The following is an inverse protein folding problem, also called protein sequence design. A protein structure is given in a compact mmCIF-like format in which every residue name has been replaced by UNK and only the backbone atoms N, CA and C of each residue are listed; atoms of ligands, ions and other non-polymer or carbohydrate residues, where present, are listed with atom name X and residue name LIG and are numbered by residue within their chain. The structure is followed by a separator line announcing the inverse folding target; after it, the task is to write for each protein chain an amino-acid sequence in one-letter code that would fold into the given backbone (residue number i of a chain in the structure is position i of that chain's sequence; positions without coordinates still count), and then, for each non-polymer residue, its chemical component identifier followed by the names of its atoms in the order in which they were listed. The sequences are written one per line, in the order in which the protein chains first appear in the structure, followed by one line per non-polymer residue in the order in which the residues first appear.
data_IF_063052202367
#
_entry.id   IF_063052202367
#
_cell.length_a   1.000
_cell.length_b   1.000
_cell.length_c   1.000
_cell.angle_alpha   90.00
_cell.angle_beta   90.00
_cell.angle_gamma   90.00
#
_symmetry.space_group_name_H-M   'P 1'
#
loop_
_entity.id
_entity.type
_entity.pdbx_description
1 polymer ?
#
# COMPACT_ATOMS: atom_id res chain seq x y z
N UNK A 1 18.62 21.68 -31.86
CA UNK A 1 17.43 22.97 -31.33
C UNK A 1 16.75 22.21 -30.30
N UNK A 2 16.79 22.80 -28.91
CA UNK A 2 16.00 22.45 -27.84
C UNK A 2 14.74 22.66 -28.47
N UNK A 3 13.60 21.09 -28.42
CA UNK A 3 12.36 21.36 -28.74
C UNK A 3 11.77 22.18 -27.97
N UNK A 4 11.17 23.00 -28.63
CA UNK A 4 9.92 24.14 -27.63
C UNK A 4 9.07 23.47 -27.33
N UNK A 5 8.44 23.57 -26.36
CA UNK A 5 7.22 22.46 -25.55
C UNK A 5 6.06 23.58 -26.40
N UNK A 6 5.04 22.90 -26.74
CA UNK A 6 3.81 23.37 -27.80
C UNK A 6 2.77 23.14 -26.75
N UNK A 7 2.27 22.47 -25.67
CA UNK A 7 1.22 21.43 -25.14
C UNK A 7 1.15 22.12 -24.03
N UNK A 8 -0.03 22.06 -23.87
CA UNK A 8 -0.48 22.22 -22.50
C UNK A 8 -0.82 20.96 -22.07
N UNK A 9 0.26 20.87 -20.49
CA UNK A 9 0.57 19.61 -19.95
C UNK A 9 0.22 19.69 -18.42
N UNK A 10 -0.21 18.67 -17.73
CA UNK A 10 -0.61 18.47 -16.57
C UNK A 10 1.04 19.26 -15.73
N UNK A 11 0.48 19.82 -14.68
CA UNK A 11 1.93 20.17 -13.85
C UNK A 11 2.24 18.94 -13.23
N UNK A 12 3.44 18.82 -13.40
CA UNK A 12 4.36 17.56 -12.35
C UNK A 12 4.05 17.54 -11.07
N UNK A 13 3.72 16.52 -10.56
CA UNK A 13 3.01 16.18 -9.29
C UNK A 13 4.93 16.76 -8.35
N UNK A 14 4.43 17.68 -7.14
CA UNK A 14 5.59 18.24 -6.62
C UNK A 14 6.81 18.98 -7.65
N UNK A 15 6.22 19.20 -8.64
CA UNK A 15 6.98 20.15 -9.55
C UNK A 15 8.40 19.45 -9.71
N UNK A 16 9.07 20.68 -10.42
CA UNK A 16 10.40 20.18 -10.69
C UNK A 16 11.23 20.55 -9.62
N UNK A 17 12.49 19.55 -9.19
CA UNK A 17 13.33 20.30 -7.99
C UNK A 17 14.03 21.24 -7.99
N UNK A 18 14.14 22.07 -7.39
CA UNK A 18 14.65 23.27 -7.14
C UNK A 18 15.87 23.52 -6.06
N UNK A 19 16.50 24.37 -5.70
CA UNK A 19 17.33 24.31 -4.50
C UNK A 19 16.88 23.90 -3.16
N UNK A 20 15.92 24.94 -2.86
CA UNK A 20 14.96 24.55 -1.74
C UNK A 20 14.36 23.06 -1.87
N UNK A 21 14.18 22.15 -2.97
CA UNK A 21 13.44 20.97 -2.49
C UNK A 21 14.40 19.62 -2.28
N UNK A 22 16.27 20.74 -1.99
CA UNK A 22 17.38 19.35 -1.49
C UNK A 22 17.19 18.96 -0.32
N UNK A 23 16.99 19.71 1.26
CA UNK A 23 16.55 19.66 2.24
C UNK A 23 15.61 18.76 2.43
N UNK A 24 14.33 18.89 2.03
CA UNK A 24 13.52 17.81 2.55
C UNK A 24 13.66 16.31 1.50
N UNK A 25 13.67 16.65 0.43
CA UNK A 25 14.23 15.33 -0.43
C UNK A 25 15.54 14.44 0.59
N UNK A 26 16.59 15.11 1.14
CA UNK A 26 17.37 14.54 1.85
C UNK A 26 16.87 14.11 2.72
N UNK A 27 16.11 14.34 3.72
CA UNK A 27 15.61 14.45 4.50
C UNK A 27 14.13 12.90 4.69
N UNK A 28 13.57 12.86 3.74
CA UNK A 28 12.84 11.66 3.50
C UNK A 28 13.73 10.80 2.70
N UNK A 29 14.70 11.17 1.57
CA UNK A 29 15.56 9.72 1.89
C UNK A 29 16.12 9.19 2.88
N UNK A 30 16.42 10.06 3.86
CA UNK A 30 17.29 9.31 5.21
C UNK A 30 16.36 8.35 5.83
N UNK A 31 14.94 9.05 6.04
CA UNK A 31 13.91 9.07 6.69
C UNK A 31 13.47 7.21 6.39
N UNK A 32 13.30 7.10 4.54
CA UNK A 32 12.76 5.67 4.45
C UNK A 32 14.14 5.04 4.19
N UNK A 33 15.54 5.01 4.18
CA UNK A 33 16.43 4.69 4.14
C UNK A 33 16.31 4.11 5.72
N UNK A 34 16.53 4.21 6.43
CA UNK A 34 16.03 4.31 7.64
C UNK A 34 15.14 3.29 8.32
N UNK A 35 13.68 3.35 7.56
CA UNK A 35 13.13 1.80 7.34
C UNK A 35 13.32 1.14 6.92
N UNK A 36 14.06 0.86 5.66
CA UNK A 36 14.77 -0.05 4.69
C UNK A 36 15.82 -0.70 6.05
N UNK A 37 16.66 0.00 6.18
CA UNK A 37 17.61 -1.01 7.53
C UNK A 37 17.13 -0.99 8.57
N UNK A 38 15.49 -0.80 9.23
CA UNK A 38 15.22 -1.54 10.36
C UNK A 38 14.30 -2.62 9.56
N UNK A 39 14.09 -2.76 8.27
CA UNK A 39 13.21 -3.80 7.80
C UNK A 39 14.43 -4.99 7.64
N UNK A 40 15.53 -4.69 6.94
CA UNK A 40 16.30 -6.06 6.94
C UNK A 40 16.92 -6.08 7.84
N UNK A 41 17.16 -5.00 9.09
CA UNK A 41 17.51 -5.92 10.46
C UNK A 41 17.02 -6.79 11.16
N UNK A 42 15.33 -6.46 11.31
CA UNK A 42 14.23 -6.97 11.71
C UNK A 42 14.39 -8.46 11.26
N UNK A 43 14.22 -8.78 10.17
CA UNK A 43 14.11 -9.69 8.99
C UNK A 43 15.07 -10.80 9.72
N UNK A 44 16.66 -10.61 9.91
CA UNK A 44 17.82 -11.06 9.90
C UNK A 44 17.80 -11.29 11.81
N UNK A 45 18.17 -10.63 12.12
CA UNK A 45 18.38 -10.34 13.67
C UNK A 45 17.26 -10.36 14.59
N UNK A 46 16.08 -10.10 14.46
CA UNK A 46 15.40 -9.82 16.08
C UNK A 46 14.12 -10.78 15.95
N UNK A 47 13.37 -11.18 14.27
CA UNK A 47 11.98 -11.79 14.00
C UNK A 47 12.15 -11.86 13.14
N UNK A 48 12.23 -12.83 12.25
CA UNK A 48 12.20 -13.94 11.30
C UNK A 48 10.68 -14.29 11.00
N UNK A 49 10.31 -14.67 11.67
CA UNK A 49 8.92 -14.68 11.81
C UNK A 49 7.45 -14.03 12.56
N UNK A 50 8.16 -12.71 12.25
CA UNK A 50 7.02 -11.73 12.10
C UNK A 50 7.13 -11.11 10.33
N UNK A 51 7.46 -11.41 9.77
CA UNK A 51 7.71 -11.26 8.78
C UNK A 51 6.24 -12.09 7.88
N UNK A 52 5.73 -11.03 6.35
CA UNK A 52 4.65 -11.25 5.79
C UNK A 52 4.54 -10.99 4.62
N UNK A 53 4.66 -12.09 3.61
CA UNK A 53 4.68 -11.95 1.85
C UNK A 53 3.88 -10.12 1.70
N UNK A 54 2.69 -10.13 2.35
CA UNK A 54 1.92 -9.05 2.44
C UNK A 54 2.88 -7.87 2.11
N UNK A 55 3.81 -8.04 3.13
CA UNK A 55 4.86 -6.76 3.22
C UNK A 55 5.87 -6.44 1.88
N UNK A 56 5.96 -7.64 1.57
CA UNK A 56 7.00 -7.70 0.16
C UNK A 56 6.60 -6.19 -0.84
N UNK A 57 5.56 -5.85 -1.06
CA UNK A 57 4.75 -4.77 -2.38
C UNK A 57 5.45 -3.40 -1.01
N UNK A 58 5.00 -3.54 0.15
CA UNK A 58 5.27 -2.07 1.12
C UNK A 58 6.57 -2.21 0.78
N UNK A 59 7.55 -2.98 0.95
CA UNK A 59 8.94 -2.74 0.75
C UNK A 59 9.79 -2.32 -0.53
N UNK A 60 8.94 -3.02 -1.38
CA UNK A 60 9.22 -2.31 -2.99
C UNK A 60 9.14 -1.23 -2.61
N UNK A 61 8.11 -0.60 -2.67
CA UNK A 61 7.26 0.28 -2.23
C UNK A 61 8.46 1.67 -1.70
N UNK A 62 9.07 1.30 -0.44
CA UNK A 62 10.07 1.74 0.32
C UNK A 62 11.16 2.01 -0.56
N UNK A 63 11.55 0.74 -1.29
CA UNK A 63 12.88 1.30 -2.14
C UNK A 63 12.39 1.99 -3.04
N UNK A 64 11.35 2.31 -3.75
CA UNK A 64 11.10 3.31 -4.96
C UNK A 64 10.92 4.60 -4.63
N UNK A 65 10.30 5.27 -3.17
CA UNK A 65 10.19 5.91 -2.33
C UNK A 65 12.07 6.74 -2.37
N UNK A 66 12.70 5.70 -1.76
CA UNK A 66 14.26 6.30 -1.67
C UNK A 66 14.90 6.33 -2.86
N UNK A 67 14.53 5.76 -4.24
CA UNK A 67 15.43 6.37 -5.55
C UNK A 67 14.48 7.60 -5.67
N UNK A 68 13.36 7.82 -5.69
CA UNK A 68 12.79 9.01 -5.94
C UNK A 68 13.30 10.11 -5.22
N UNK A 69 13.18 10.14 -4.14
CA UNK A 69 14.06 10.97 -2.89
C UNK A 69 15.61 11.38 -3.65
N UNK A 70 16.23 10.38 -3.70
CA UNK A 70 17.62 10.90 -4.32
C UNK A 70 16.96 10.98 -5.85
N UNK A 71 17.12 11.14 -6.40
CA UNK A 71 16.72 11.91 -8.07
C UNK A 71 16.29 12.68 -7.69
N UNK A 72 14.93 13.24 -6.67
CA UNK A 72 15.04 14.73 -6.53
C UNK A 72 15.75 15.93 -5.63
N UNK A 73 16.53 14.81 -5.13
CA UNK A 73 17.50 15.72 -4.58
C UNK A 73 18.69 15.89 -5.59
N UNK A 74 19.43 14.66 -6.33
CA UNK A 74 20.01 14.92 -7.54
C UNK A 74 19.82 16.15 -8.43
N UNK A 75 18.29 16.19 -8.82
CA UNK A 75 18.20 17.13 -9.67
C UNK A 75 17.69 18.53 -8.85
N UNK A 76 18.02 18.54 -7.77
CA UNK A 76 18.32 20.16 -7.11
C UNK A 76 19.43 20.75 -7.03
N UNK A 77 20.36 19.36 -6.88
CA UNK A 77 21.49 19.90 -6.50
C UNK A 77 22.36 19.98 -8.36
N UNK A 78 21.85 19.71 -9.34
CA UNK A 78 22.84 19.55 -10.54
C UNK A 78 21.72 19.80 -11.78
N UNK A 79 21.17 21.49 -12.02
CA UNK A 79 20.22 22.27 -12.54
C UNK A 79 20.59 21.44 -14.53
N UNK A 80 21.35 20.95 -14.88
CA UNK A 80 21.64 19.87 -16.10
C UNK A 80 21.02 18.57 -15.82
N UNK A 81 20.61 18.20 -15.16
CA UNK A 81 19.81 17.21 -15.07
C UNK A 81 18.02 17.38 -14.43
N UNK A 82 17.65 18.19 -14.43
CA UNK A 82 16.22 18.56 -14.34
C UNK A 82 15.67 18.96 -15.79
N UNK A 83 16.20 18.40 -16.95
CA UNK A 83 15.58 18.77 -17.91
C UNK A 83 15.65 17.11 -18.90
N UNK A 84 16.09 15.96 -18.23
CA UNK A 84 15.92 15.10 -18.14
C UNK A 84 14.44 14.09 -18.20
N UNK A 85 13.61 14.02 -19.62
CA UNK A 85 12.50 13.68 -19.84
C UNK A 85 12.12 12.01 -19.26
N UNK A 86 13.66 11.83 -19.00
CA UNK A 86 13.04 9.77 -18.75
C UNK A 86 13.09 10.18 -17.39
N UNK A 87 14.00 10.49 -16.24
CA UNK A 87 13.93 10.80 -15.06
C UNK A 87 12.64 11.40 -14.57
N UNK A 88 12.13 12.54 -15.52
CA UNK A 88 10.63 13.27 -15.24
C UNK A 88 9.73 12.24 -14.74
N UNK A 89 9.28 11.15 -15.88
CA UNK A 89 8.59 10.26 -16.37
C UNK A 89 8.57 9.06 -15.21
N UNK A 90 9.97 8.67 -14.99
CA UNK A 90 10.05 7.71 -13.65
C UNK A 90 9.39 8.20 -12.42
N UNK A 91 9.70 9.31 -12.10
CA UNK A 91 9.29 10.23 -10.68
C UNK A 91 8.03 10.35 -10.37
N UNK A 92 7.26 11.04 -11.90
CA UNK A 92 6.61 10.80 -12.08
C UNK A 92 5.22 9.74 -11.88
N UNK A 93 6.03 8.39 -12.48
CA UNK A 93 5.02 6.78 -12.19
C UNK A 93 5.08 6.20 -11.24
N UNK A 94 6.29 6.52 -10.63
CA UNK A 94 6.32 6.01 -9.06
C UNK A 94 5.41 7.16 -8.22
N UNK A 95 5.31 7.90 -8.33
CA UNK A 95 4.67 9.40 -7.51
C UNK A 95 3.34 8.82 -7.35
N UNK A 96 2.77 8.73 -8.62
CA UNK A 96 1.29 7.97 -9.28
C UNK A 96 1.02 7.05 -9.35
N UNK A 97 1.53 6.07 -8.55
CA UNK A 97 1.75 4.49 -8.02
C UNK A 97 1.44 4.43 -6.94
N UNK A 98 2.54 4.73 -5.96
CA UNK A 98 2.58 4.93 -4.66
C UNK A 98 1.64 4.48 -4.11
N UNK A 99 0.68 5.19 -3.52
CA UNK A 99 -0.85 5.48 -2.94
C UNK A 99 -1.31 4.14 -3.14
N UNK A 100 -1.48 3.64 -4.14
CA UNK A 100 -2.26 2.35 -5.03
C UNK A 100 -1.88 0.94 -4.08
N UNK A 101 -0.13 0.71 -4.09
CA UNK A 101 0.42 -0.57 -3.74
C UNK A 101 0.12 -0.41 -1.70
N UNK A 102 -0.05 0.63 -1.23
CA UNK A 102 -0.17 1.13 0.04
C UNK A 102 -1.52 0.47 0.17
N UNK A 103 -2.49 0.92 -0.86
CA UNK A 103 -4.01 0.60 -0.83
C UNK A 103 -4.17 -1.09 -1.04
N UNK A 104 -3.61 -1.98 -1.96
CA UNK A 104 -3.57 -3.12 -2.30
C UNK A 104 -3.11 -3.79 -0.83
N UNK A 105 -2.55 -3.61 -0.54
CA UNK A 105 -1.87 -4.35 0.79
C UNK A 105 -2.70 -4.62 2.12
N UNK A 106 -3.47 -3.25 2.45
CA UNK A 106 -4.74 -2.96 2.84
C UNK A 106 -5.38 -3.77 2.90
N UNK A 107 -6.18 -3.59 1.54
CA UNK A 107 -7.33 -5.10 1.68
C UNK A 107 -6.57 -6.86 1.84
N UNK A 108 -5.44 -6.60 1.36
CA UNK A 108 -5.02 -7.92 1.83
C UNK A 108 -5.00 -8.36 3.39
N UNK A 109 -4.85 -7.22 4.08
CA UNK A 109 -4.95 -7.24 5.53
C UNK A 109 -6.69 -7.24 5.83
N UNK A 110 -7.60 -6.42 5.20
CA UNK A 110 -8.78 -6.15 5.49
C UNK A 110 -9.26 -7.91 5.08
N UNK A 111 -9.09 -8.72 4.05
CA UNK A 111 -9.39 -9.57 3.74
C UNK A 111 -8.84 -10.99 4.97
N UNK A 112 -7.89 -10.99 5.61
CA UNK A 112 -7.12 -11.20 6.69
C UNK A 112 -8.19 -11.30 8.02
N UNK A 113 -8.41 -9.74 8.52
CA UNK A 113 -9.45 -9.53 9.38
C UNK A 113 -10.94 -10.71 8.83
N UNK A 114 -11.48 -10.27 7.96
CA UNK A 114 -12.70 -10.81 7.58
C UNK A 114 -12.58 -12.36 7.25
N UNK A 115 -11.69 -13.12 7.07
CA UNK A 115 -11.81 -14.24 6.91
C UNK A 115 -11.20 -14.90 8.71
N UNK A 116 -10.80 -14.55 9.53
CA UNK A 116 -10.81 -14.74 10.73
C UNK A 116 -12.29 -14.63 11.44
N UNK A 117 -13.20 -13.53 11.36
CA UNK A 117 -14.74 -13.83 11.66
C UNK A 117 -14.89 -15.47 11.59
N UNK A 118 -14.69 -16.41 10.45
CA UNK A 118 -14.99 -17.17 9.53
C UNK A 118 -14.67 -18.20 10.44
N UNK A 119 -13.42 -17.95 11.66
CA UNK A 119 -12.82 -19.43 12.42
C UNK A 119 -13.34 -19.76 13.47
N UNK A 120 -13.52 -20.88 13.62
CA UNK A 120 -13.90 -20.93 15.33
C UNK A 120 -12.60 -20.69 15.96
N UNK A 121 -11.45 -21.40 15.38
CA UNK A 121 -10.23 -20.99 16.32
C UNK A 121 -10.17 -19.31 16.73
N UNK A 122 -10.70 -18.74 16.24
CA UNK A 122 -10.60 -17.43 16.15
C UNK A 122 -11.95 -16.82 16.98
N UNK A 123 -12.48 -17.64 17.53
CA UNK A 123 -13.73 -17.09 18.24
C UNK A 123 -15.11 -17.36 17.90
N UNK A 124 -15.50 -17.67 16.27
CA UNK A 124 -16.48 -17.56 15.64
C UNK A 124 -17.22 -18.84 16.38
N UNK A 125 -18.78 -18.52 16.38
CA UNK A 125 -19.53 -19.60 16.92
C UNK A 125 -19.69 -20.66 15.81
N UNK A 126 -19.48 -20.71 14.65
CA UNK A 126 -19.54 -21.68 13.71
C UNK A 126 -18.92 -21.64 12.68
N UNK A 127 -17.90 -23.07 11.88
CA UNK A 127 -16.92 -22.77 11.09
C UNK A 127 -17.85 -22.42 9.63
N UNK A 128 -17.98 -21.12 9.08
CA UNK A 128 -18.69 -20.40 8.11
C UNK A 128 -18.15 -20.19 6.37
N UNK A 129 -17.87 -21.78 6.00
CA UNK A 129 -17.07 -22.00 4.77
C UNK A 129 -17.00 -21.04 3.48
N UNK A 130 -18.93 -20.86 3.30
CA UNK A 130 -19.30 -20.18 2.34
C UNK A 130 -18.81 -19.02 2.35
N UNK A 131 -18.94 -18.37 3.70
CA UNK A 131 -18.65 -17.36 4.02
C UNK A 131 -17.80 -16.68 3.59
N UNK A 132 -16.66 -17.80 3.83
CA UNK A 132 -14.66 -17.49 3.59
C UNK A 132 -14.40 -17.27 2.22
N UNK A 133 -15.23 -18.12 1.56
CA UNK A 133 -14.61 -18.19 0.06
C UNK A 133 -15.43 -16.80 -0.43
N UNK A 134 -16.48 -16.21 -0.45
CA UNK A 134 -17.39 -15.01 -0.71
C UNK A 134 -15.66 -14.00 -0.26
N UNK A 135 -15.90 -13.87 0.64
CA UNK A 135 -14.76 -12.84 1.58
C UNK A 135 -13.42 -12.99 0.43
N UNK A 136 -13.10 -13.80 0.60
CA UNK A 136 -11.40 -14.32 -0.56
C UNK A 136 -11.72 -13.44 -1.77
N UNK A 137 -12.61 -14.49 -2.56
CA UNK A 137 -12.99 -13.64 -4.04
C UNK A 137 -13.09 -12.19 -3.70
N UNK A 138 -14.00 -11.21 -3.26
CA UNK A 138 -13.96 -10.41 -3.21
C UNK A 138 -13.19 -9.33 -2.77
N UNK A 139 -12.52 -9.77 -1.50
CA UNK A 139 -11.06 -9.00 -1.90
C UNK A 139 -10.12 -9.63 -2.84
N UNK A 140 -9.89 -10.41 -3.71
CA UNK A 140 -8.83 -10.59 -4.61
C UNK A 140 -9.81 -10.14 -5.80
N UNK A 141 -11.16 -10.02 -6.21
CA UNK A 141 -11.25 -8.50 -7.46
C UNK A 141 -11.18 -7.45 -7.06
N UNK A 142 -11.46 -6.89 -5.81
CA UNK A 142 -11.46 -5.87 -5.11
C UNK A 142 -9.61 -5.30 -4.97
N UNK A 143 -8.79 -6.21 -5.09
CA UNK A 143 -7.42 -5.95 -5.17
C UNK A 143 -6.87 -5.87 -6.74
N UNK A 144 -7.61 -6.63 -7.15
CA UNK A 144 -7.67 -6.32 -8.95
C UNK A 144 -7.81 -5.38 -9.39
N UNK A 145 -9.16 -4.60 -8.71
CA UNK A 145 -9.78 -3.35 -9.26
C UNK A 145 -8.58 -2.37 -9.43
N UNK A 146 -7.95 -2.30 -8.01
CA UNK A 146 -6.83 -1.22 -7.50
C UNK A 146 -5.32 -1.24 -8.10
N UNK A 147 -5.19 -2.47 -8.73
CA UNK A 147 -4.53 -3.10 -9.52
C UNK A 147 -4.49 -2.78 -10.78
N UNK A 148 -5.66 -2.76 -11.58
CA UNK A 148 -6.28 -2.30 -12.81
C UNK A 148 -5.97 -0.53 -12.95
N UNK A 149 -6.65 0.52 -11.80
CA UNK A 149 -6.00 1.67 -11.77
C UNK A 149 -5.19 2.32 -11.55
N UNK A 150 -4.00 1.08 -11.59
CA UNK A 150 -2.48 1.72 -12.10
C UNK A 150 -2.45 1.71 -13.31
N UNK A 151 -2.78 0.84 -14.29
CA UNK A 151 -2.51 0.65 -15.79
C UNK A 151 -2.85 2.38 -16.37
N UNK A 152 -4.14 3.05 -16.67
CA UNK A 152 -3.45 4.05 -17.07
C UNK A 152 -2.88 5.22 -16.76
N UNK A 153 -2.68 5.22 -15.37
CA UNK A 153 -2.28 6.50 -14.96
C UNK A 153 -0.06 5.58 -15.53
N UNK A 154 0.19 4.54 -15.24
CA UNK A 154 1.32 4.31 -15.79
C UNK A 154 1.59 4.37 -17.46
N UNK A 155 0.50 4.56 -18.32
CA UNK A 155 0.63 4.96 -19.54
C UNK A 155 0.90 5.84 -19.87
N UNK A 156 0.17 7.01 -18.86
CA UNK A 156 0.26 8.09 -19.26
C UNK A 156 1.33 8.64 -18.82
N UNK A 157 1.83 8.34 -17.29
CA UNK A 157 3.66 8.53 -17.10
C UNK A 157 4.36 8.74 -18.12
N UNK A 158 4.80 7.66 -18.30
CA UNK A 158 5.43 6.72 -19.74
C UNK A 158 5.50 7.60 -21.20
N UNK A 159 4.42 8.20 -21.13
CA UNK A 159 4.04 9.29 -22.40
C UNK A 159 4.35 10.27 -22.24
N UNK A 160 4.46 10.98 -20.94
CA UNK A 160 4.73 12.41 -20.39
C UNK A 160 5.59 12.95 -21.17
N UNK A 161 6.90 12.36 -21.32
CA UNK A 161 8.15 13.36 -22.49
C UNK A 161 7.48 13.83 -23.97
N UNK A 162 6.46 12.68 -24.54
CA UNK A 162 6.11 12.87 -25.94
C UNK A 162 5.17 13.63 -25.52
N UNK A 163 4.04 14.01 -25.05
CA UNK A 163 2.38 14.82 -24.82
C UNK A 163 3.16 16.02 -24.78
N UNK A 164 4.12 16.46 -24.24
CA UNK A 164 4.76 17.84 -24.40
C UNK A 164 4.62 18.53 -25.55
N UNK A 165 4.66 18.15 -26.64
CA UNK A 165 5.02 18.14 -28.01
C UNK A 165 3.21 17.92 -28.96
N UNK A 166 2.71 17.44 -28.26
CA UNK A 166 0.96 17.22 -28.90
C UNK A 166 0.14 17.51 -28.01
N UNK A 167 -1.25 18.18 -28.08
CA UNK A 167 -1.81 18.45 -27.54
C UNK A 167 -2.87 17.19 -27.39
N UNK A 168 -3.29 16.71 -28.19
CA UNK A 168 -4.18 15.71 -28.30
C UNK A 168 -3.81 14.87 -27.14
N UNK A 169 -2.31 14.33 -27.42
CA UNK A 169 -1.61 13.41 -26.18
C UNK A 169 -1.61 13.97 -24.95
N UNK A 170 -1.57 15.16 -24.72
CA UNK A 170 -1.29 15.66 -23.79
C UNK A 170 -2.54 15.34 -22.57
N UNK A 171 -4.10 15.93 -23.65
CA UNK A 171 -5.50 15.58 -23.01
C UNK A 171 -5.70 14.36 -23.14
N UNK A 172 -5.36 13.54 -23.81
CA UNK A 172 -5.38 11.76 -23.65
C UNK A 172 -4.76 10.98 -22.12
N UNK A 173 -3.57 12.19 -22.02
CA UNK A 173 -2.67 11.59 -20.75
C UNK A 173 -3.17 11.82 -19.43
N UNK A 174 -3.90 13.63 -19.90
CA UNK A 174 -4.52 13.89 -18.50
C UNK A 174 -5.70 13.09 -18.17
N UNK A 175 -6.41 12.45 -19.08
CA UNK A 175 -7.91 12.00 -18.69
C UNK A 175 -7.65 10.37 -18.28
N UNK A 176 -6.28 10.11 -18.28
CA UNK A 176 -5.93 8.80 -17.96
C UNK A 176 -5.26 9.16 -16.65
N UNK A 177 -4.49 9.90 -16.26
CA UNK A 177 -3.76 10.37 -14.98
C UNK A 177 -5.30 10.77 -14.07
N UNK A 178 -6.10 11.32 -14.25
CA UNK A 178 -7.31 11.95 -13.69
C UNK A 178 -8.36 10.60 -13.37
N UNK A 179 -8.31 9.75 -14.14
CA UNK A 179 -9.13 8.26 -14.43
C UNK A 179 -8.99 7.18 -13.31
N UNK A 180 -7.37 7.23 -13.74
CA UNK A 180 -6.48 6.34 -12.59
C UNK A 180 -6.96 6.61 -11.03
N UNK A 181 -6.16 7.95 -11.04
CA UNK A 181 -6.41 8.58 -9.63
C UNK A 181 -7.90 8.38 -8.88
N UNK A 182 -8.84 8.72 -9.02
CA UNK A 182 -10.11 9.22 -9.14
C UNK A 182 -10.58 7.68 -8.94
N UNK A 183 -10.58 6.48 -10.00
CA UNK A 183 -10.99 5.00 -9.42
C UNK A 183 -10.32 5.11 -8.42
N UNK A 184 -8.92 5.11 -7.93
CA UNK A 184 -8.32 4.57 -7.01
C UNK A 184 -8.59 5.66 -5.37
N UNK A 185 -9.41 6.70 -5.60
CA UNK A 185 -10.25 7.37 -4.39
C UNK A 185 -10.61 7.13 -3.87
N UNK A 186 -11.68 6.47 -5.20
CA UNK A 186 -13.05 5.67 -4.82
C UNK A 186 -13.17 4.44 -4.45
N UNK A 187 -12.16 3.57 -4.92
CA UNK A 187 -11.94 2.37 -4.00
C UNK A 187 -11.48 2.43 -2.81
N UNK A 188 -10.49 3.69 -2.42
CA UNK A 188 -10.08 3.73 -0.73
C UNK A 188 -11.55 4.39 0.06
N UNK A 189 -12.20 5.66 -0.90
CA UNK A 189 -13.44 5.55 0.40
C UNK A 189 -14.51 4.47 0.39
N UNK A 190 -14.01 3.56 -0.41
CA UNK A 190 -14.92 2.09 -0.39
C UNK A 190 -14.53 1.38 0.49
N UNK A 191 -13.22 1.45 0.61
CA UNK A 191 -12.49 0.45 1.84
C UNK A 191 -12.27 1.20 3.37
N UNK A 192 -12.53 2.31 3.36
CA UNK A 192 -13.35 3.03 4.50
C UNK A 192 -14.23 2.57 4.68
N UNK A 193 -15.20 2.98 4.08
CA UNK A 193 -16.47 2.56 4.24
C UNK A 193 -16.59 1.04 4.97
N UNK A 194 -16.25 -0.29 3.79
CA UNK A 194 -16.06 -1.61 4.32
C UNK A 194 -15.71 -1.72 5.42
N UNK A 195 -14.80 -1.00 5.75
CA UNK A 195 -14.15 -1.47 7.45
C UNK A 195 -15.01 -1.22 8.06
N UNK A 196 -15.14 0.01 8.66
CA UNK A 196 -16.64 0.69 9.70
C UNK A 196 -17.70 -0.26 9.46
N UNK A 197 -18.29 -0.68 8.43
CA UNK A 197 -19.42 -1.61 8.21
C UNK A 197 -19.51 -2.51 8.87
N UNK A 198 -18.43 -3.48 8.68
CA UNK A 198 -17.47 -4.29 9.05
C UNK A 198 -17.34 -4.57 10.28
N UNK A 199 -17.12 -3.32 11.18
CA UNK A 199 -16.72 -3.17 12.90
C UNK A 199 -18.46 -3.13 13.48
N UNK A 200 -19.23 -2.67 12.59
CA UNK A 200 -20.60 -2.25 13.30
C UNK A 200 -21.39 -3.66 12.79
N UNK A 201 -21.59 -4.27 11.99
CA UNK A 201 -22.47 -5.25 11.53
C UNK A 201 -22.08 -6.56 12.42
N UNK A 202 -20.85 -7.22 11.68
CA UNK A 202 -20.12 -8.37 12.53
C UNK A 202 -19.56 -8.56 13.99
N UNK A 203 -20.87 -9.22 14.80
CA UNK A 203 -20.62 -9.22 15.69
C UNK A 203 -19.03 -10.03 16.29
N UNK A 204 -18.42 -10.96 15.63
CA UNK A 204 -17.86 -11.98 15.94
C UNK A 204 -15.72 -11.23 15.33
N UNK A 205 -15.94 -10.15 14.69
CA UNK A 205 -14.89 -9.00 14.35
C UNK A 205 -14.31 -8.34 15.65
N UNK A 206 -12.77 -8.22 15.09
CA UNK A 206 -12.04 -7.57 15.91
C UNK A 206 -11.95 -5.82 15.75
N UNK A 207 -13.40 -5.23 16.67
CA UNK A 207 -13.38 -3.95 15.94
C UNK A 207 -11.92 -2.80 15.77
N UNK A 208 -11.27 -2.77 16.87
CA UNK A 208 -10.07 -2.14 16.97
C UNK A 208 -8.96 -2.18 15.42
N UNK A 209 -9.26 -3.64 15.06
CA UNK A 209 -8.62 -3.98 13.42
C UNK A 209 -9.15 -3.10 12.40
N UNK A 210 -10.30 -3.43 12.57
CA UNK A 210 -11.56 -2.32 10.93
C UNK A 210 -11.16 -0.57 11.45
N UNK A 211 -11.15 -0.33 12.97
CA UNK A 211 -10.78 0.70 12.97
C UNK A 211 -9.19 1.33 12.51
N UNK A 212 -8.54 0.62 13.11
CA UNK A 212 -7.41 1.07 11.96
C UNK A 212 -6.80 0.64 10.71
N UNK A 213 -7.48 -0.02 9.89
CA UNK A 213 -7.38 -0.27 8.59
C UNK A 213 -7.88 1.55 8.13
N UNK A 214 -9.55 1.39 8.51
CA UNK A 214 -10.18 2.50 8.31
C UNK A 214 -9.03 3.65 8.52
N UNK A 215 -8.57 3.59 9.66
CA UNK A 215 -7.77 5.08 9.78
C UNK A 215 -6.62 4.91 9.06
N UNK A 216 -6.14 3.94 8.67
CA UNK A 216 -4.24 4.10 7.36
C UNK A 216 -4.88 4.42 6.36
N UNK A 217 -6.01 3.86 5.82
CA UNK A 217 -6.95 4.28 4.43
C UNK A 217 -7.44 5.51 4.66
N UNK A 218 -8.20 6.40 5.37
CA UNK A 218 -7.79 7.70 5.69
C UNK A 218 -6.30 8.84 5.65
N UNK A 219 -5.44 7.87 6.43
CA UNK A 219 -4.40 8.41 6.14
C UNK A 219 -3.34 8.52 4.94
N UNK A 220 -3.76 7.60 4.54
CA UNK A 220 -3.34 7.71 2.39
C UNK A 220 -4.66 8.60 1.87
N UNK A 221 -5.35 8.79 2.00
CA UNK A 221 -6.53 9.76 1.23
C UNK A 221 -5.69 10.94 0.55
N UNK A 222 -5.50 12.00 1.25
CA UNK A 222 -4.67 13.14 1.02
C UNK A 222 -3.89 13.08 -0.01
N UNK A 223 -2.99 12.03 -0.04
CA UNK A 223 -2.59 11.49 -1.76
C UNK A 223 -3.08 11.50 -2.74
N UNK A 224 -4.10 11.22 -3.25
CA UNK A 224 -4.78 11.06 -4.24
C UNK A 224 -5.77 12.22 -4.53
N UNK A 225 -6.50 12.57 -3.38
CA UNK A 225 -6.87 14.25 -3.25
C UNK A 225 -6.07 15.40 -3.81
N UNK A 226 -4.85 15.57 -3.21
CA UNK A 226 -3.59 16.06 -3.92
C UNK A 226 -3.17 16.59 -4.82
N UNK A 227 -2.93 14.71 -5.23
CA UNK A 227 -2.69 14.45 -6.74
C UNK A 227 -4.06 14.69 -7.69
N UNK A 228 -5.20 15.06 -7.99
CA UNK A 228 -6.46 15.74 -8.58
C UNK A 228 -6.26 16.82 -8.52
N UNK A 229 -6.17 17.52 -7.07
CA UNK A 229 -5.84 18.84 -7.36
C UNK A 229 -4.76 19.45 -8.50
N UNK A 230 -3.73 18.51 -8.23
CA UNK A 230 -2.43 18.81 -9.36
C UNK A 230 -2.57 18.99 -10.29
N UNK A 231 -3.03 17.29 -10.63
CA UNK A 231 -3.49 17.51 -12.50
C UNK A 231 -4.66 18.28 -13.20
N UNK A 232 -5.36 19.16 -12.36
CA UNK A 232 -6.10 19.86 -13.29
C UNK A 232 -5.29 21.39 -13.67
N UNK A 233 -4.00 21.61 -12.91
CA UNK A 233 -3.50 22.30 -12.83
C UNK A 233 -2.77 22.82 -14.45
N UNK A 234 -2.90 23.41 -15.45
CA UNK A 234 -1.93 22.89 -16.60
C UNK A 234 -1.23 23.97 -16.59
N UNK A 235 -0.31 23.95 -17.82
CA UNK A 235 1.52 24.82 -17.79
C UNK A 235 1.91 24.05 -19.17
N UNK A 236 1.97 25.14 -19.81
CA UNK A 236 2.68 25.34 -21.08
C UNK A 236 4.28 25.03 -20.75
N UNK A 237 4.66 25.61 -19.55
CA UNK A 237 6.46 25.42 -19.58
C UNK A 237 6.30 24.69 -18.09
N UNK A 238 6.75 23.28 -18.10
CA UNK A 238 6.72 22.30 -17.11
C UNK A 238 8.28 22.65 -16.24
N UNK A 239 9.08 23.54 -16.72
CA UNK A 239 10.83 23.78 -15.82
C UNK A 239 10.45 24.99 -15.12
N UNK A 240 8.72 25.43 -15.26
CA UNK A 240 8.83 26.43 -14.17
C UNK A 240 8.74 26.07 -12.93
N UNK A 241 9.43 26.53 -11.82
CA UNK A 241 9.48 26.24 -10.38
C UNK A 241 8.28 26.56 -9.97
N UNK A 242 7.68 25.55 -8.80
CA UNK A 242 6.74 25.87 -7.91
C UNK A 242 6.87 26.97 -7.00
N UNK A 243 6.00 27.41 -6.14
CA UNK A 243 6.09 28.63 -5.98
C UNK A 243 6.65 27.64 -4.20
N UNK A 244 7.14 28.22 -3.37
CA UNK A 244 7.51 27.38 -1.97
C UNK A 244 6.45 26.80 -1.60
N UNK A 245 5.57 27.02 -0.96
CA UNK A 245 4.27 27.12 -0.64
C UNK A 245 4.15 25.47 -1.29
N UNK A 246 3.50 25.59 -2.28
CA UNK A 246 3.22 24.82 -3.44
C UNK A 246 4.43 23.03 -2.73
N UNK A 247 5.52 23.47 -2.99
CA UNK A 247 6.85 22.64 -2.75
C UNK A 247 5.97 21.91 -1.15
N UNK A 248 6.38 23.16 -0.05
CA UNK A 248 5.79 22.37 0.91
C UNK A 248 4.49 21.33 1.12
N UNK A 249 3.53 21.67 0.10
CA UNK A 249 2.20 20.98 0.46
C UNK A 249 2.79 19.70 -0.38
N UNK A 250 3.38 19.76 -1.40
CA UNK A 250 3.82 18.29 -1.73
C UNK A 250 4.61 17.62 -0.83
N UNK A 251 5.18 17.88 -0.01
CA UNK A 251 5.94 16.85 1.43
C UNK A 251 4.79 16.59 2.33
N UNK A 252 4.14 17.07 2.64
CA UNK A 252 3.14 17.28 3.52
C UNK A 252 1.82 16.32 3.35
N UNK A 253 1.32 17.03 2.52
CA UNK A 253 0.27 16.28 1.58
C UNK A 253 0.57 14.84 1.32
N UNK A 254 1.60 14.69 0.43
CA UNK A 254 2.00 13.42 -0.30
C UNK A 254 2.97 12.48 0.54
N UNK A 255 3.83 13.31 0.73
CA UNK A 255 5.14 11.56 1.06
C UNK A 255 4.98 12.07 2.62
N UNK A 256 4.29 13.02 3.67
CA UNK A 256 4.13 12.75 5.00
C UNK A 256 3.54 11.44 5.22
N UNK A 257 2.23 11.26 4.67
CA UNK A 257 1.14 10.66 5.20
C UNK A 257 1.55 9.04 4.60
N UNK A 258 2.03 8.68 3.34
CA UNK A 258 2.45 7.72 2.65
C UNK A 258 3.93 7.17 3.92
N UNK A 259 4.96 8.12 4.17
CA UNK A 259 5.68 8.01 5.16
C UNK A 259 5.37 7.29 6.39
N UNK A 260 4.13 7.95 6.67
CA UNK A 260 3.52 7.65 8.49
C UNK A 260 2.93 6.22 8.44
N UNK A 261 2.25 6.32 7.48
CA UNK A 261 1.37 4.50 7.37
C UNK A 261 2.35 3.95 6.65
N UNK A 262 3.02 3.75 6.01
CA UNK A 262 4.28 3.05 5.70
C UNK A 262 5.36 2.30 6.99
N UNK A 263 5.66 3.25 7.52
CA UNK A 263 6.33 3.19 8.79
C UNK A 263 5.26 2.40 9.90
N UNK A 264 3.78 2.61 10.16
CA UNK A 264 2.94 1.54 11.06
C UNK A 264 3.01 0.28 10.04
N UNK A 265 2.80 0.49 8.78
CA UNK A 265 2.70 -1.03 8.53
C UNK A 265 4.10 -1.93 8.23
N UNK A 266 5.35 -0.98 8.48
CA UNK A 266 6.59 -1.77 8.63
C UNK A 266 6.78 -1.99 10.04
N UNK A 267 6.69 -0.78 10.99
CA UNK A 267 7.14 -1.24 12.44
C UNK A 267 6.39 -2.01 13.26
N UNK A 268 4.72 -2.50 12.63
CA UNK A 268 4.43 -3.34 13.69
C UNK A 268 4.20 -4.83 12.89
N UNK A 269 4.58 -5.59 14.11
CA UNK A 269 4.36 -7.18 13.83
C UNK A 269 2.61 -7.50 13.03
N UNK A 270 2.72 -6.98 11.84
CA UNK A 270 1.58 -7.28 10.94
C UNK A 270 0.78 -8.42 11.32
N UNK A 271 1.67 -9.78 11.03
CA UNK A 271 0.97 -10.56 11.41
C UNK A 271 0.32 -11.44 12.52
N UNK A 272 1.03 -10.76 13.80
CA UNK A 272 0.58 -11.22 15.45
C UNK A 272 -1.20 -9.89 15.02
N UNK A 273 -0.47 -8.78 14.89
CA UNK A 273 -2.11 -7.81 14.44
C UNK A 273 -3.18 -8.03 14.06
N UNK A 274 -2.85 -8.69 12.77
CA UNK A 274 -3.95 -8.90 11.59
C UNK A 274 -4.23 -10.23 11.98
N UNK A 275 -3.82 -10.84 12.93
CA UNK A 275 -3.85 -12.78 12.49
C UNK A 275 -3.25 -13.34 11.43
N UNK A 276 -2.34 -12.80 10.37
CA UNK A 276 -2.34 -12.56 9.10
C UNK A 276 -1.22 -14.50 8.88
N UNK A 277 -1.47 -15.50 8.25
CA UNK A 277 -0.59 -16.46 8.05
C UNK A 277 0.65 -15.63 7.20
N UNK A 278 1.87 -16.79 7.41
CA UNK A 278 3.15 -15.94 6.69
C UNK A 278 2.69 -15.84 4.95
N UNK A 279 1.62 -16.08 4.61
CA UNK A 279 1.23 -15.87 2.76
C UNK A 279 0.16 -14.66 2.88
N UNK A 280 -0.27 -14.06 4.26
CA UNK A 280 -1.34 -13.45 4.61
C UNK A 280 -2.58 -14.23 4.91
N UNK A 281 -2.86 -15.49 4.22
CA UNK A 281 -4.48 -16.28 5.28
C UNK A 281 -3.86 -17.00 5.93
N UNK A 282 -4.21 -18.03 6.54
CA UNK A 282 -3.55 -18.86 7.88
C UNK A 282 -3.70 -20.16 6.30
N UNK A 283 -4.57 -20.25 5.46
CA UNK A 283 -4.65 -21.27 4.79
C UNK A 283 -4.98 -21.50 3.38
N UNK A 284 -4.91 -20.96 2.13
CA UNK A 284 -5.39 -21.02 1.03
C UNK A 284 -6.27 -22.48 0.45
N UNK A 285 -5.67 -23.95 1.19
CA UNK A 285 -5.90 -25.13 1.00
C UNK A 285 -7.20 -25.56 2.25
N UNK A 286 -8.35 -25.67 2.27
CA UNK A 286 -9.29 -25.46 3.30
C UNK A 286 -8.44 -27.50 3.69
N UNK A 287 -8.13 -28.52 2.61
CA UNK A 287 -7.92 -29.61 2.99
C UNK A 287 -6.92 -29.82 3.64
N UNK A 288 -5.53 -28.72 4.00
CA UNK A 288 -4.59 -28.77 4.74
C UNK A 288 -4.90 -28.80 6.23
N UNK A 289 -6.01 -27.78 6.15
CA UNK A 289 -6.02 -27.33 8.00
C UNK A 289 -7.16 -28.68 7.91
N UNK A 290 -8.47 -29.38 7.66
CA UNK A 290 -8.95 -30.14 8.27
C UNK A 290 -8.22 -31.66 8.56
N UNK A 291 -6.59 -31.35 7.77
CA UNK A 291 -6.11 -32.81 7.93
C UNK A 291 -5.16 -32.63 9.14
N UNK A 292 -4.97 -31.17 9.64
CA UNK A 292 -4.22 -30.50 10.69
C UNK A 292 -5.52 -30.72 11.77
N UNK A 293 -6.09 -30.09 12.03
CA UNK A 293 -7.14 -30.27 13.21
C UNK A 293 -7.56 -31.70 13.27
N UNK A 294 -7.57 -32.61 12.39
CA UNK A 294 -7.95 -34.13 12.30
C UNK A 294 -6.68 -34.86 13.30
N UNK A 295 -5.26 -34.55 12.80
CA UNK A 295 -3.69 -34.80 13.55
C UNK A 295 -4.71 -34.44 15.28
N UNK A 296 -4.84 -33.02 15.35
CA UNK A 296 -4.64 -32.11 16.58
C UNK A 296 -5.71 -33.41 17.25
N UNK A 297 -6.90 -33.73 16.77
CA UNK A 297 -7.85 -33.98 17.76
C UNK A 297 -7.53 -35.43 17.90
N UNK A 298 -6.55 -36.16 17.03
CA UNK A 298 -6.07 -37.45 17.23
C UNK A 298 -5.01 -37.40 18.66
N UNK A 299 -4.22 -36.46 18.44
CA UNK A 299 -2.98 -36.32 19.32
C UNK A 299 -3.90 -35.66 20.84
N UNK A 300 -4.32 -35.42 21.12
CA UNK A 300 -5.77 -34.87 21.98
C UNK A 300 -6.18 -35.78 22.63
N UNK A 301 -6.77 -36.73 22.06
CA UNK A 301 -7.46 -37.91 22.23
C UNK A 301 -6.50 -39.22 22.91
N UNK A 302 -5.42 -39.11 22.16
CA UNK A 302 -4.20 -40.34 22.95
C UNK A 302 -3.82 -39.91 23.83
N UNK A 303 -3.62 -38.40 24.39
CA UNK A 303 -3.14 -37.91 25.43
C UNK A 303 -4.22 -37.61 26.59
N UNK A 304 -5.45 -38.15 26.20
CA UNK A 304 -6.27 -38.18 27.07
C UNK A 304 -6.34 -39.77 27.61
N UNK A 305 -6.50 -40.47 26.96
CA UNK A 305 -6.62 -41.84 27.52
C UNK A 305 -5.09 -41.97 28.08
N UNK A 306 -3.70 -41.85 27.59
CA UNK A 306 -2.74 -41.73 28.49
C UNK A 306 -3.18 -41.52 30.23
N UNK A 307 -3.83 -39.91 30.20
CA UNK A 307 -3.82 -39.49 31.41
C UNK A 307 -4.70 -39.93 32.18
N UNK A 308 -5.70 -41.00 31.67
CA UNK A 308 -6.86 -41.40 32.42
C UNK A 308 -6.32 -43.10 32.82
N UNK A 309 -5.21 -43.71 31.82
CA UNK A 309 -4.44 -44.84 32.83
C UNK A 309 -3.90 -44.10 33.48
N UNK A 310 -2.92 -43.15 33.71
CA UNK A 310 -2.17 -43.00 34.36
C UNK A 310 -2.78 -42.30 36.13
N UNK A 311 -3.93 -42.07 35.74
CA UNK A 311 -4.32 -41.47 37.17
C UNK A 311 -5.51 -42.86 37.69
N UNK A 312 -5.08 -44.07 36.96
CA UNK A 312 -6.04 -45.12 37.55
C UNK A 312 -5.18 -45.89 38.39
N UNK A 313 -3.76 -45.74 37.79
CA UNK A 313 -2.37 -46.27 38.58
C UNK A 313 -2.39 -45.85 40.41
N UNK A 314 -2.81 -44.37 40.32
CA UNK A 314 -2.30 -43.73 41.63
C UNK A 314 -3.20 -43.99 42.72
N UNK A 315 -4.30 -44.61 42.77
CA UNK A 315 -5.82 -44.74 43.44
C UNK A 315 -5.74 -46.13 43.95
N UNK A 316 -4.38 -46.76 43.68
CA UNK A 316 -4.07 -48.37 44.41
C UNK A 316 -3.29 -48.30 45.90
#
# INVERSE_FOLDING_TARGET
MPHVQKAWVSRPVGGIPTSADLAPSTVFAVLYGLLLFYIVYNYFFTKPRAWNVIQISTVIFVMERVACCIIRAVQAGYPKKRASGALMSYVQAVIGVGFVWISADLIKLLRSTLVNTTLPENGASKDRRVARKCYRYFCFFYELAFLGSIIPGTIACGNYSSARFNQAKADRSMDQLIASTAVALGLQALTVLISLVAAFTIKEIDRMRCFELAGLTLLIMPVPIYRLCILDIRTIDVFIPLAPSAQTLFYTLHLLPEWICVSILLGTNVRARFGTGKWGDYELREKKRDKRLRKTEEEAKQLQLIDLANGSETAV
#
